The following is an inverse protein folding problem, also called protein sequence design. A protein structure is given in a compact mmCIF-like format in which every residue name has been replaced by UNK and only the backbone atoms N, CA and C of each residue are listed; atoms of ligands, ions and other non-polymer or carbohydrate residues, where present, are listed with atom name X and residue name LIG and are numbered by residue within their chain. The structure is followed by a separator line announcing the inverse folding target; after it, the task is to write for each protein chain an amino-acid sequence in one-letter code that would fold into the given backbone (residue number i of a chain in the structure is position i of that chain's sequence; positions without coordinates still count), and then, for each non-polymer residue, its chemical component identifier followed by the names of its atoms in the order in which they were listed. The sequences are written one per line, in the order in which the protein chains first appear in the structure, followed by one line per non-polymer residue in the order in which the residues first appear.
data_IF_973301115271
#
_entry.id   IF_973301115271
#
_cell.length_a   1.000
_cell.length_b   1.000
_cell.length_c   1.000
_cell.angle_alpha   90.00
_cell.angle_beta   90.00
_cell.angle_gamma   90.00
#
_symmetry.space_group_name_H-M   'P 1'
#
loop_
_entity.id
_entity.type
_entity.pdbx_description
1 polymer ?
#
# COMPACT_ATOMS: atom_id res chain seq x y z
N UNK A 1 -63.47 -75.27 62.44
CA UNK A 1 -62.57 -75.95 63.74
C UNK A 1 -61.55 -74.85 64.43
N UNK A 2 -61.74 -74.72 65.24
CA UNK A 2 -61.08 -73.60 66.25
C UNK A 2 -60.21 -75.08 67.01
N UNK A 3 -59.12 -74.48 67.69
CA UNK A 3 -58.48 -73.43 68.38
C UNK A 3 -57.01 -73.29 68.14
N UNK A 4 -56.07 -72.03 68.92
CA UNK A 4 -55.99 -72.64 70.27
C UNK A 4 -54.78 -70.89 70.17
N UNK A 5 -55.31 -70.18 71.68
CA UNK A 5 -54.04 -69.33 71.88
C UNK A 5 -52.95 -69.53 72.44
N UNK A 6 -51.82 -68.49 72.40
CA UNK A 6 -50.77 -68.75 73.49
C UNK A 6 -50.43 -67.58 73.19
N UNK A 7 -50.82 -66.50 75.15
CA UNK A 7 -50.20 -65.50 75.41
C UNK A 7 -48.66 -65.52 76.23
N UNK A 8 -47.70 -64.94 75.54
CA UNK A 8 -46.48 -64.93 76.51
C UNK A 8 -46.63 -63.56 76.58
N UNK A 9 -46.14 -63.27 78.33
CA UNK A 9 -45.83 -62.23 78.74
C UNK A 9 -44.91 -61.75 78.62
N UNK A 10 -44.24 -61.01 78.12
CA UNK A 10 -42.62 -60.72 78.27
C UNK A 10 -42.60 -59.19 78.55
N UNK A 11 -42.19 -59.19 80.08
CA UNK A 11 -41.94 -58.38 81.33
C UNK A 11 -40.79 -57.07 80.70
N UNK A 12 -41.35 -55.82 81.27
CA UNK A 12 -40.75 -54.50 80.85
C UNK A 12 -39.18 -54.76 81.21
N UNK A 13 -37.96 -54.74 80.63
CA UNK A 13 -36.72 -54.35 81.04
C UNK A 13 -36.34 -53.18 80.74
N UNK A 14 -35.68 -52.28 81.57
CA UNK A 14 -34.69 -50.96 81.59
C UNK A 14 -33.98 -50.65 80.17
N UNK A 15 -34.01 -51.75 79.24
CA UNK A 15 -33.53 -51.72 77.66
C UNK A 15 -34.05 -50.05 76.81
N UNK A 16 -35.43 -50.99 77.09
CA UNK A 16 -36.22 -49.89 76.08
C UNK A 16 -36.91 -48.25 76.49
N UNK A 17 -36.45 -47.97 77.84
CA UNK A 17 -36.22 -46.57 77.98
C UNK A 17 -34.80 -45.79 77.33
N UNK A 18 -33.89 -46.82 77.08
CA UNK A 18 -32.71 -45.95 76.16
C UNK A 18 -33.23 -46.08 75.27
N UNK A 19 -33.65 -46.75 74.00
CA UNK A 19 -33.97 -46.99 72.90
C UNK A 19 -35.22 -45.49 72.18
N UNK A 20 -36.02 -45.46 73.06
CA UNK A 20 -36.58 -44.42 72.92
C UNK A 20 -35.95 -43.05 73.60
N UNK A 21 -34.92 -43.17 74.36
CA UNK A 21 -34.15 -41.47 74.19
C UNK A 21 -33.42 -41.16 73.50
N UNK A 22 -32.68 -41.85 72.12
CA UNK A 22 -32.03 -42.27 71.52
C UNK A 22 -32.96 -41.39 70.43
N UNK A 23 -33.62 -42.35 70.23
CA UNK A 23 -34.57 -41.90 68.98
C UNK A 23 -35.36 -40.46 69.11
N UNK A 24 -35.32 -39.61 70.30
CA UNK A 24 -36.08 -38.59 70.38
C UNK A 24 -35.13 -37.36 70.06
N UNK A 25 -34.02 -37.87 69.57
CA UNK A 25 -32.81 -36.78 69.17
C UNK A 25 -32.29 -36.72 67.75
N UNK A 26 -33.14 -37.47 66.41
CA UNK A 26 -32.89 -37.34 65.01
C UNK A 26 -33.76 -36.03 64.96
N UNK A 27 -33.56 -35.05 64.68
CA UNK A 27 -34.48 -33.56 63.73
C UNK A 27 -34.18 -34.51 62.62
N UNK A 28 -35.33 -34.30 61.91
CA UNK A 28 -35.65 -34.54 60.38
C UNK A 28 -34.64 -33.53 59.75
N UNK A 29 -33.96 -33.74 58.98
CA UNK A 29 -33.45 -32.84 57.86
C UNK A 29 -34.20 -32.54 57.29
N UNK A 30 -34.86 -31.68 57.09
CA UNK A 30 -35.83 -31.16 56.09
C UNK A 30 -34.90 -30.58 54.77
N UNK A 31 -34.84 -31.73 53.97
CA UNK A 31 -34.14 -31.19 52.43
C UNK A 31 -35.12 -30.60 51.72
N UNK A 32 -34.50 -29.06 51.93
CA UNK A 32 -35.43 -28.14 51.24
C UNK A 32 -35.43 -28.42 49.63
N UNK A 33 -35.98 -29.26 49.08
CA UNK A 33 -35.94 -29.62 47.82
C UNK A 33 -36.33 -28.19 47.00
N UNK A 34 -36.88 -27.25 47.31
CA UNK A 34 -37.11 -26.55 46.52
C UNK A 34 -36.08 -25.37 46.67
N UNK A 35 -35.02 -25.58 47.51
CA UNK A 35 -33.75 -24.12 47.13
C UNK A 35 -32.95 -25.45 45.96
N UNK A 36 -33.18 -26.72 46.50
CA UNK A 36 -32.07 -27.18 45.10
C UNK A 36 -32.65 -27.03 43.82
N UNK A 37 -33.89 -26.95 43.48
CA UNK A 37 -34.82 -26.57 42.27
C UNK A 37 -34.56 -25.41 41.85
N UNK A 38 -34.88 -24.31 42.91
CA UNK A 38 -34.55 -23.01 42.26
C UNK A 38 -32.99 -22.58 42.46
N UNK A 39 -31.60 -23.30 42.57
CA UNK A 39 -30.73 -23.49 42.54
C UNK A 39 -29.60 -24.02 40.91
N UNK A 40 -30.43 -24.86 40.37
CA UNK A 40 -30.26 -25.32 39.33
C UNK A 40 -31.17 -24.57 38.21
N UNK A 41 -32.22 -24.22 38.83
CA UNK A 41 -32.71 -23.20 37.23
C UNK A 41 -31.98 -21.75 37.37
N UNK A 42 -31.46 -21.31 38.86
CA UNK A 42 -30.76 -20.27 38.36
C UNK A 42 -29.18 -20.39 37.85
N UNK A 43 -28.45 -21.46 38.05
CA UNK A 43 -27.55 -22.33 37.18
C UNK A 43 -27.63 -22.24 35.60
N UNK A 44 -28.83 -23.21 35.31
CA UNK A 44 -29.57 -22.86 34.29
C UNK A 44 -29.52 -22.07 33.71
N UNK A 45 -30.37 -20.79 33.91
CA UNK A 45 -29.95 -19.13 33.90
C UNK A 45 -29.03 -18.69 32.90
N UNK A 46 -28.21 -18.93 34.23
CA UNK A 46 -26.87 -18.32 33.78
C UNK A 46 -26.45 -18.72 32.67
N UNK A 47 -26.46 -20.18 33.04
CA UNK A 47 -25.14 -20.98 31.43
C UNK A 47 -26.15 -20.72 30.30
N UNK A 48 -27.58 -20.30 30.13
CA UNK A 48 -27.99 -20.15 28.94
C UNK A 48 -28.10 -18.59 28.42
N UNK A 49 -27.84 -17.33 29.44
CA UNK A 49 -27.48 -16.29 29.71
C UNK A 49 -26.06 -16.23 28.83
N UNK A 50 -25.06 -17.11 29.51
CA UNK A 50 -23.19 -17.02 29.09
C UNK A 50 -23.59 -17.44 27.49
N UNK A 51 -24.02 -18.47 27.44
CA UNK A 51 -24.31 -19.02 26.18
C UNK A 51 -24.48 -17.93 24.56
N UNK A 52 -25.89 -17.27 25.12
CA UNK A 52 -26.11 -16.24 24.59
C UNK A 52 -25.66 -14.79 24.23
N UNK A 53 -24.39 -14.73 25.20
CA UNK A 53 -23.69 -13.50 25.38
C UNK A 53 -22.33 -13.77 24.18
N UNK A 54 -22.18 -15.51 24.14
CA UNK A 54 -20.59 -16.11 23.30
C UNK A 54 -21.83 -15.96 21.93
N UNK A 55 -22.75 -16.81 22.01
CA UNK A 55 -22.93 -16.52 20.57
C UNK A 55 -23.40 -15.50 19.59
N UNK A 56 -23.60 -14.14 20.98
CA UNK A 56 -23.68 -12.85 20.16
C UNK A 56 -21.86 -12.20 19.89
N UNK A 57 -21.02 -12.67 20.39
CA UNK A 57 -19.26 -12.57 20.39
C UNK A 57 -18.77 -13.30 19.10
N UNK A 58 -19.55 -14.26 18.56
CA UNK A 58 -19.51 -15.13 17.05
C UNK A 58 -19.88 -14.28 16.08
N UNK A 59 -20.90 -13.28 16.34
CA UNK A 59 -21.25 -12.91 15.22
C UNK A 59 -21.01 -11.21 14.94
N UNK A 60 -20.40 -10.94 13.49
CA UNK A 60 -19.45 -10.20 12.85
C UNK A 60 -18.38 -10.29 12.66
N UNK A 61 -17.51 -11.12 12.38
CA UNK A 61 -16.17 -11.12 11.27
C UNK A 61 -17.35 -10.21 10.10
N UNK A 62 -17.57 -8.94 10.53
CA UNK A 62 -17.81 -7.91 9.00
C UNK A 62 -17.01 -8.73 7.77
N UNK A 63 -17.04 -9.29 6.58
CA UNK A 63 -16.25 -9.88 5.79
C UNK A 63 -15.78 -8.45 4.84
N UNK A 64 -14.47 -8.05 5.41
CA UNK A 64 -13.63 -7.02 4.27
C UNK A 64 -13.87 -7.26 3.14
N UNK A 65 -13.97 -6.42 2.54
CA UNK A 65 -14.77 -4.95 2.41
C UNK A 65 -16.32 -5.15 2.17
N UNK A 66 -17.22 -4.01 2.45
CA UNK A 66 -18.43 -4.12 3.04
C UNK A 66 -18.83 -2.81 2.43
N UNK A 67 -18.03 -1.64 1.97
CA UNK A 67 -18.07 -0.49 1.32
C UNK A 67 -17.11 0.02 0.26
N UNK A 68 -16.76 1.08 -0.72
CA UNK A 68 -15.92 0.85 -1.56
C UNK A 68 -14.49 1.36 -1.30
N UNK A 69 -13.60 1.03 -1.35
CA UNK A 69 -12.17 1.37 -1.57
C UNK A 69 -11.67 2.30 -2.23
N UNK A 70 -11.04 3.57 -1.52
CA UNK A 70 -10.43 4.56 -2.32
C UNK A 70 -8.70 4.57 -2.61
N UNK A 71 -8.35 4.67 -3.58
CA UNK A 71 -6.89 4.57 -3.99
C UNK A 71 -6.46 6.48 -3.93
N UNK A 72 -5.96 6.82 -3.07
CA UNK A 72 -5.49 8.11 -3.15
C UNK A 72 -3.95 8.24 -4.00
N UNK A 73 -4.12 9.03 -5.26
CA UNK A 73 -3.24 9.21 -5.90
C UNK A 73 -1.82 10.58 -5.51
N UNK A 74 -0.75 10.26 -5.40
CA UNK A 74 -0.28 11.82 -5.58
C UNK A 74 -0.14 12.54 -6.60
N UNK A 75 -0.46 12.48 -7.80
CA UNK A 75 -0.06 13.09 -8.89
C UNK A 75 -1.32 12.57 -9.93
N UNK A 76 -1.74 13.98 -10.65
CA UNK A 76 -2.39 14.34 -12.12
C UNK A 76 -2.70 12.65 -12.62
N UNK A 77 -3.89 13.27 -12.96
CA UNK A 77 -4.46 11.96 -13.94
C UNK A 77 -3.48 11.85 -15.23
N UNK A 78 -3.37 10.73 -15.81
CA UNK A 78 -3.07 10.68 -17.27
C UNK A 78 -1.67 10.23 -17.46
N UNK A 79 -0.98 10.06 -15.77
CA UNK A 79 0.54 9.80 -15.24
C UNK A 79 0.34 8.36 -15.30
N UNK A 80 1.75 7.82 -15.28
CA UNK A 80 1.92 6.18 -14.93
C UNK A 80 1.17 6.31 -13.82
N UNK A 81 1.20 6.29 -12.78
CA UNK A 81 0.82 6.62 -11.63
C UNK A 81 -0.68 6.32 -11.06
N UNK A 82 -0.96 6.74 -12.32
CA UNK A 82 -2.72 7.15 -12.26
C UNK A 82 -3.11 5.93 -13.48
N UNK A 83 -2.45 5.73 -14.56
CA UNK A 83 -3.06 4.24 -15.22
C UNK A 83 -2.65 3.00 -14.63
N UNK A 84 -1.16 2.70 -13.93
CA UNK A 84 -1.37 1.56 -13.07
C UNK A 84 -2.59 1.39 -11.78
N UNK A 85 -2.59 2.67 -10.92
CA UNK A 85 -3.71 2.72 -10.33
C UNK A 85 -5.22 2.26 -10.72
N UNK A 86 -5.60 2.84 -11.80
CA UNK A 86 -6.50 2.58 -12.27
C UNK A 86 -6.95 0.81 -13.07
N UNK A 87 -5.33 1.07 -13.25
CA UNK A 87 -5.69 -1.24 -14.17
C UNK A 87 -5.94 -1.62 -13.15
N UNK A 88 -5.09 -1.82 -11.61
CA UNK A 88 -5.01 -2.43 -11.08
C UNK A 88 -6.17 -2.57 -10.19
N UNK A 89 -7.15 -1.40 -9.93
CA UNK A 89 -7.97 -0.82 -9.20
C UNK A 89 -9.32 -1.54 -9.90
N UNK A 90 -9.48 -1.95 -10.72
CA UNK A 90 -10.64 -2.14 -12.01
C UNK A 90 -10.98 -4.09 -11.87
N UNK A 91 -9.03 -4.78 -11.59
CA UNK A 91 -9.22 -5.53 -11.29
C UNK A 91 -9.84 -6.27 -9.81
N UNK A 92 -8.66 -5.84 -8.89
CA UNK A 92 -8.89 -5.42 -7.21
C UNK A 92 -10.51 -5.03 -7.05
N UNK A 93 -11.77 -4.84 -7.85
CA UNK A 93 -12.87 -4.43 -7.64
C UNK A 93 -13.07 -5.89 -8.11
N UNK A 94 -13.13 -6.51 -9.60
CA UNK A 94 -13.45 -7.89 -9.32
C UNK A 94 -13.41 -9.01 -8.42
N UNK A 95 -12.48 -8.92 -7.36
CA UNK A 95 -11.80 -10.18 -6.73
C UNK A 95 -12.78 -9.66 -4.92
N UNK A 96 -12.74 -8.12 -4.92
CA UNK A 96 -12.74 -7.85 -4.21
C UNK A 96 -15.02 -7.51 -3.68
N UNK A 97 -15.29 -7.78 -4.32
CA UNK A 97 -16.73 -7.52 -4.57
C UNK A 97 -17.05 -5.99 -4.40
N UNK A 98 -16.42 -4.99 -4.41
CA UNK A 98 -16.30 -3.74 -3.86
C UNK A 98 -15.80 -2.93 -4.82
N UNK A 99 -16.54 -1.43 -5.66
CA UNK A 99 -15.60 -0.86 -6.18
C UNK A 99 -14.30 -0.30 -5.37
N UNK A 100 -13.24 -0.16 -6.34
CA UNK A 100 -11.98 0.23 -6.16
C UNK A 100 -12.18 2.01 -6.61
N UNK A 101 -11.99 2.74 -6.20
CA UNK A 101 -12.21 4.09 -6.81
C UNK A 101 -10.72 5.09 -6.75
N UNK A 102 -10.21 5.43 -7.96
CA UNK A 102 -8.91 6.47 -7.80
C UNK A 102 -9.05 7.92 -7.83
N UNK A 103 -8.96 8.31 -6.83
CA UNK A 103 -8.92 9.82 -6.62
C UNK A 103 -7.37 10.82 -6.56
N UNK A 104 -7.55 11.15 -7.12
CA UNK A 104 -5.67 12.00 -7.70
C UNK A 104 -5.64 13.70 -6.84
N UNK A 105 -4.44 13.04 -5.85
CA UNK A 105 -4.97 14.30 -4.81
C UNK A 105 -2.90 15.06 -5.28
N UNK A 106 -3.06 15.92 -5.82
CA UNK A 106 -1.37 16.60 -6.49
C UNK A 106 -1.15 17.57 -5.72
N UNK A 107 0.18 17.94 -5.19
CA UNK A 107 0.31 19.09 -4.25
C UNK A 107 1.64 18.35 -3.88
N UNK A 108 2.36 19.65 -3.32
CA UNK A 108 3.69 19.77 -2.86
C UNK A 108 4.09 17.95 -2.69
N UNK A 109 4.77 17.64 -3.72
CA UNK A 109 5.57 16.50 -4.33
C UNK A 109 4.99 15.63 -3.47
N UNK A 110 3.43 15.28 -3.30
CA UNK A 110 2.89 14.04 -3.05
C UNK A 110 2.40 14.21 -1.67
N UNK A 111 3.14 15.59 -1.05
CA UNK A 111 3.24 15.60 0.62
C UNK A 111 1.25 15.53 1.09
N UNK A 112 0.55 16.03 0.29
CA UNK A 112 -0.78 16.68 0.16
C UNK A 112 -1.78 14.98 0.64
N UNK A 113 -1.41 14.00 -0.66
CA UNK A 113 -1.52 12.73 -0.61
C UNK A 113 -1.23 12.00 0.50
N UNK A 114 0.08 12.22 1.23
CA UNK A 114 0.38 11.17 1.86
C UNK A 114 -0.11 11.68 3.31
N UNK A 115 -0.19 13.36 3.69
CA UNK A 115 -1.02 13.07 5.10
C UNK A 115 -2.47 13.12 4.93
N UNK A 116 -2.92 13.71 3.67
CA UNK A 116 -4.10 12.76 3.82
C UNK A 116 -4.44 11.19 4.36
N UNK A 117 -3.87 10.35 3.58
CA UNK A 117 -3.64 9.05 4.13
C UNK A 117 -2.93 9.09 5.44
N UNK A 118 -1.94 9.42 5.68
CA UNK A 118 -1.38 9.15 7.24
C UNK A 118 -2.57 9.21 8.36
N UNK A 119 -3.36 10.61 8.39
CA UNK A 119 -4.50 10.54 8.94
C UNK A 119 -5.90 10.06 8.88
N UNK A 120 -6.10 9.18 7.97
CA UNK A 120 -7.32 8.19 7.50
C UNK A 120 -7.13 7.06 8.50
N UNK A 121 -8.90 7.02 8.44
CA UNK A 121 -8.91 5.53 9.55
C UNK A 121 -8.31 4.51 9.28
N UNK A 122 -7.18 3.84 9.97
CA UNK A 122 -6.75 2.12 9.84
C UNK A 122 -7.56 1.47 9.20
N UNK A 123 -9.17 1.05 8.35
CA UNK A 123 -9.55 0.67 8.32
C UNK A 123 -9.58 -0.31 7.24
N UNK A 124 -8.69 0.59 5.85
CA UNK A 124 -8.44 -0.58 4.77
C UNK A 124 -9.26 0.30 3.45
N UNK A 125 -9.84 0.91 3.70
CA UNK A 125 -10.84 2.04 2.55
C UNK A 125 -10.21 2.78 2.67
N UNK A 126 -9.16 3.39 2.59
CA UNK A 126 -8.46 4.39 2.20
C UNK A 126 -7.19 4.06 2.48
N UNK A 127 -6.54 3.79 0.61
CA UNK A 127 -5.09 3.32 0.53
C UNK A 127 -4.31 4.65 -0.29
N UNK A 128 -3.21 4.31 -0.20
CA UNK A 128 -1.77 5.60 -0.59
C UNK A 128 -1.69 4.75 -1.71
N UNK A 129 -1.55 5.54 -2.99
CA UNK A 129 -0.18 4.88 -3.80
C UNK A 129 1.05 5.74 -3.23
N UNK A 130 1.77 4.58 -2.98
CA UNK A 130 3.10 5.07 -2.42
C UNK A 130 4.04 4.60 -3.55
N UNK A 131 4.87 5.78 -3.78
CA UNK A 131 5.85 6.02 -5.15
C UNK A 131 7.42 6.34 -4.51
N UNK A 132 8.40 6.32 -5.70
CA UNK A 132 9.60 7.27 -5.34
C UNK A 132 9.53 8.40 -4.27
N UNK A 133 8.51 9.44 -4.77
CA UNK A 133 8.30 10.84 -4.24
C UNK A 133 8.00 10.40 -2.87
N UNK A 134 7.55 9.66 -2.27
CA UNK A 134 7.38 9.33 -0.89
C UNK A 134 8.59 9.13 -0.27
N UNK A 135 9.42 8.04 -0.68
CA UNK A 135 10.67 7.18 -0.46
C UNK A 135 11.56 9.34 -0.22
N UNK A 136 11.58 9.99 -1.23
CA UNK A 136 12.35 10.99 -1.56
C UNK A 136 12.50 12.15 -0.50
N UNK A 137 10.75 11.95 -0.67
CA UNK A 137 10.64 13.27 0.71
C UNK A 137 10.90 13.40 2.28
N UNK A 138 11.46 11.93 2.27
CA UNK A 138 12.02 11.56 3.19
C UNK A 138 13.77 12.47 3.61
N UNK A 139 13.95 13.03 2.60
CA UNK A 139 15.16 13.48 2.81
C UNK A 139 15.65 14.88 2.00
N UNK A 140 14.55 14.88 1.13
CA UNK A 140 14.32 15.92 0.29
C UNK A 140 13.66 17.51 0.80
N UNK A 141 12.65 16.54 2.05
CA UNK A 141 11.60 17.84 2.67
C UNK A 141 12.38 18.35 3.73
N UNK A 142 12.56 19.72 4.60
CA UNK A 142 12.70 20.32 5.76
C UNK A 142 12.05 19.31 7.23
N UNK A 143 10.47 19.33 6.66
CA UNK A 143 9.73 19.04 7.30
C UNK A 143 8.73 18.49 6.37
N UNK A 144 8.01 17.41 7.61
CA UNK A 144 7.19 16.34 6.86
C UNK A 144 5.42 16.25 7.38
N UNK A 145 4.48 16.79 7.49
CA UNK A 145 3.50 16.73 8.57
C UNK A 145 2.92 14.96 8.83
N UNK A 146 3.43 14.33 8.81
CA UNK A 146 3.50 12.72 8.55
C UNK A 146 5.17 11.64 8.57
N UNK A 147 4.86 11.02 9.20
CA UNK A 147 6.51 10.00 9.36
C UNK A 147 6.66 9.48 7.77
N UNK A 148 7.22 9.46 7.22
CA UNK A 148 6.90 8.48 5.77
C UNK A 148 7.13 6.82 5.87
N UNK A 149 8.03 6.60 7.34
CA UNK A 149 8.37 5.30 7.77
C UNK A 149 7.23 4.73 8.37
N UNK A 150 7.01 5.18 9.41
CA UNK A 150 6.41 4.66 10.34
C UNK A 150 4.54 4.98 10.49
N UNK A 151 4.42 6.35 9.76
CA UNK A 151 2.75 6.25 9.16
C UNK A 151 2.15 5.27 8.34
N UNK A 152 2.99 4.39 7.81
CA UNK A 152 2.15 3.90 6.68
C UNK A 152 2.60 2.03 6.63
N UNK A 153 1.69 1.11 6.33
CA UNK A 153 1.88 -0.48 6.09
C UNK A 153 1.87 -0.49 4.85
N UNK A 154 3.23 -0.75 4.23
CA UNK A 154 3.19 -1.68 2.93
C UNK A 154 2.45 -2.52 2.45
N UNK A 155 1.15 -2.47 1.42
CA UNK A 155 0.67 -3.53 1.08
C UNK A 155 0.97 -4.27 -0.36
N UNK A 156 1.61 -4.19 -0.98
CA UNK A 156 2.35 -4.78 -1.73
C UNK A 156 2.80 -3.47 -2.98
N UNK A 157 3.88 -4.19 -3.37
CA UNK A 157 4.73 -3.46 -5.37
C UNK A 157 3.54 -3.15 -6.31
N UNK A 158 3.61 -2.37 -7.26
CA UNK A 158 2.64 -2.64 -8.30
C UNK A 158 3.16 -2.49 -9.38
N UNK A 159 4.41 -1.90 -9.59
CA UNK A 159 5.56 -1.78 -11.08
C UNK A 159 6.53 -1.01 -10.73
N UNK A 160 7.40 -1.77 -11.88
CA UNK A 160 8.77 -0.70 -12.00
C UNK A 160 8.33 0.11 -13.44
N UNK A 161 9.08 1.18 -13.58
CA UNK A 161 8.68 2.08 -14.82
C UNK A 161 10.37 2.54 -15.08
N UNK A 162 10.73 2.58 -16.62
CA UNK A 162 11.88 3.32 -17.18
C UNK A 162 11.68 4.77 -17.63
N UNK A 163 12.77 5.53 -16.93
CA UNK A 163 12.98 6.81 -17.46
C UNK A 163 13.42 7.09 -18.94
N UNK A 164 12.71 7.97 -19.46
CA UNK A 164 13.33 8.33 -20.66
C UNK A 164 13.78 9.94 -20.67
N UNK A 165 14.67 10.71 -21.19
CA UNK A 165 15.47 11.81 -21.83
C UNK A 165 14.78 11.80 -23.44
N UNK A 166 13.79 12.82 -23.54
CA UNK A 166 13.17 13.32 -24.59
C UNK A 166 13.57 14.67 -24.77
N UNK A 167 13.78 14.36 -26.59
CA UNK A 167 13.57 15.74 -27.08
C UNK A 167 12.46 15.94 -28.11
N UNK A 168 12.22 16.69 -28.65
CA UNK A 168 10.79 17.66 -29.83
C UNK A 168 11.46 16.57 -30.90
N UNK A 169 10.68 16.07 -31.93
CA UNK A 169 10.92 15.59 -33.19
C UNK A 169 11.87 15.74 -33.83
N UNK A 170 12.04 17.54 -34.23
CA UNK A 170 12.41 18.53 -34.93
C UNK A 170 13.73 18.89 -34.10
N UNK A 171 13.70 18.86 -32.48
CA UNK A 171 14.94 19.12 -32.06
C UNK A 171 16.63 18.86 -32.65
N UNK A 172 17.28 20.03 -33.02
CA UNK A 172 19.06 19.63 -33.40
C UNK A 172 19.60 18.61 -32.87
N UNK A 173 18.88 17.82 -31.67
CA UNK A 173 19.81 16.97 -30.75
C UNK A 173 19.25 15.59 -31.27
N UNK A 174 20.28 14.66 -32.08
CA UNK A 174 19.70 13.37 -32.01
C UNK A 174 20.78 12.23 -31.10
N UNK A 175 21.18 12.98 -30.65
CA UNK A 175 21.98 12.11 -29.47
C UNK A 175 21.92 12.59 -27.98
N UNK A 176 21.97 11.91 -26.85
CA UNK A 176 22.50 12.31 -25.84
C UNK A 176 24.06 12.86 -25.56
N UNK A 177 25.03 12.33 -26.68
CA UNK A 177 26.38 13.32 -26.35
C UNK A 177 26.42 14.57 -27.08
N UNK A 178 25.68 14.89 -28.38
CA UNK A 178 25.59 16.22 -28.26
C UNK A 178 24.64 17.00 -27.59
N UNK A 179 23.34 16.72 -26.93
CA UNK A 179 22.86 17.69 -25.99
C UNK A 179 24.10 17.68 -24.38
N UNK A 180 24.49 16.75 -24.53
CA UNK A 180 25.85 17.22 -23.59
C UNK A 180 26.62 17.99 -23.75
N UNK A 181 27.25 17.81 -25.15
CA UNK A 181 28.44 18.90 -25.73
C UNK A 181 27.76 20.19 -25.27
N UNK A 182 26.60 20.58 -26.47
CA UNK A 182 25.86 21.72 -26.35
C UNK A 182 25.41 22.29 -25.04
N UNK A 183 25.28 21.63 -23.75
CA UNK A 183 25.01 22.13 -22.61
C UNK A 183 26.30 22.36 -21.67
N UNK A 184 27.10 21.95 -21.85
CA UNK A 184 28.63 22.70 -21.61
C UNK A 184 28.96 23.55 -22.53
N UNK A 185 28.93 23.78 -23.70
CA UNK A 185 29.27 25.01 -24.12
C UNK A 185 28.75 25.80 -24.11
N UNK A 186 27.42 25.79 -23.47
CA UNK A 186 25.92 27.04 -23.78
C UNK A 186 25.12 26.66 -22.00
N UNK A 187 26.24 26.96 -21.13
CA UNK A 187 25.41 27.05 -19.60
C UNK A 187 24.20 27.94 -19.61
N UNK A 188 23.40 27.20 -18.73
CA UNK A 188 21.88 27.55 -18.47
C UNK A 188 21.02 28.18 -19.68
N UNK A 189 21.82 27.52 -20.85
CA UNK A 189 20.61 27.59 -22.03
C UNK A 189 19.71 26.94 -22.25
N UNK A 190 19.41 25.37 -21.47
CA UNK A 190 18.66 24.48 -21.61
C UNK A 190 17.78 24.73 -20.81
N UNK A 191 16.72 24.35 -21.02
CA UNK A 191 15.27 24.17 -19.63
C UNK A 191 14.99 22.53 -19.93
N UNK A 192 15.06 21.72 -18.81
CA UNK A 192 14.74 20.43 -18.72
C UNK A 192 13.54 20.24 -17.95
N UNK A 193 12.27 19.62 -18.29
CA UNK A 193 10.92 19.99 -18.41
C UNK A 193 10.90 18.08 -17.18
N UNK A 194 10.16 18.34 -16.09
CA UNK A 194 9.98 16.72 -15.14
C UNK A 194 8.54 17.36 -14.20
N UNK A 195 7.87 16.17 -13.93
CA UNK A 195 6.57 16.29 -13.25
C UNK A 195 7.34 17.00 -11.88
N UNK A 196 6.52 17.70 -10.76
CA UNK A 196 6.64 17.81 -9.63
C UNK A 196 7.86 17.35 -9.08
N UNK A 197 8.17 18.55 -8.12
CA UNK A 197 9.16 18.48 -7.44
C UNK A 197 9.28 17.27 -6.29
N UNK A 198 10.68 16.26 -6.38
CA UNK A 198 10.39 15.32 -5.49
C UNK A 198 10.05 14.19 -6.12
N UNK A 199 9.21 14.25 -7.27
CA UNK A 199 9.14 13.00 -8.00
C UNK A 199 10.15 12.36 -8.98
N UNK A 200 10.29 11.19 -9.39
CA UNK A 200 11.67 10.67 -9.74
C UNK A 200 12.23 11.23 -10.98
N UNK A 201 11.22 11.61 -11.98
CA UNK A 201 11.58 12.44 -13.06
C UNK A 201 12.14 13.89 -12.40
N UNK A 202 11.34 14.54 -11.82
CA UNK A 202 12.26 15.51 -11.48
C UNK A 202 14.05 15.21 -10.62
N UNK A 203 13.99 14.54 -9.98
CA UNK A 203 15.48 13.77 -9.59
C UNK A 203 16.04 13.25 -10.27
N UNK A 204 15.51 12.57 -11.55
CA UNK A 204 16.33 11.93 -12.78
C UNK A 204 16.91 13.07 -13.59
N UNK A 205 16.07 14.53 -14.02
CA UNK A 205 16.85 15.88 -13.86
C UNK A 205 17.87 16.32 -13.40
N UNK A 206 17.83 16.57 -12.11
CA UNK A 206 18.50 16.58 -11.53
C UNK A 206 20.14 15.75 -11.60
N UNK A 207 19.91 14.29 -11.51
CA UNK A 207 20.70 13.77 -11.32
C UNK A 207 21.78 13.52 -12.86
N UNK A 208 20.98 13.93 -14.01
CA UNK A 208 21.31 14.31 -15.34
C UNK A 208 21.91 15.35 -15.03
N UNK A 209 22.09 16.33 -14.59
CA UNK A 209 22.55 17.80 -14.81
C UNK A 209 23.80 17.42 -13.61
N UNK A 210 23.92 16.65 -12.32
CA UNK A 210 24.83 16.47 -11.73
C UNK A 210 26.05 15.36 -12.33
N UNK A 211 25.42 14.63 -13.04
CA UNK A 211 26.16 13.04 -13.08
C UNK A 211 27.32 13.91 -14.69
N UNK A 212 26.47 14.54 -15.72
CA UNK A 212 27.21 14.96 -16.63
C UNK A 212 27.86 16.26 -17.00
N UNK A 213 27.55 16.75 -15.14
CA UNK A 213 28.67 17.90 -15.10
C UNK A 213 28.22 19.48 -16.24
N UNK A 214 26.60 19.65 -16.04
CA UNK A 214 26.19 20.42 -17.29
C UNK A 214 25.24 21.73 -16.62
N UNK A 215 25.18 22.70 -16.92
CA UNK A 215 24.46 23.74 -16.07
C UNK A 215 22.64 23.79 -16.90
N UNK A 216 21.95 23.60 -16.54
CA UNK A 216 20.28 23.41 -17.49
C UNK A 216 19.77 23.55 -16.27
N UNK A 217 18.61 24.36 -16.34
CA UNK A 217 17.21 24.78 -15.50
C UNK A 217 16.44 23.77 -16.15
N UNK A 218 16.05 23.11 -14.58
CA UNK A 218 15.25 22.14 -14.03
C UNK A 218 13.46 22.50 -13.90
N UNK A 219 13.04 22.31 -15.02
CA UNK A 219 11.35 23.16 -14.74
C UNK A 219 10.28 22.17 -14.39
N UNK A 220 9.23 22.28 -12.99
CA UNK A 220 8.36 21.37 -12.92
C UNK A 220 7.15 21.71 -13.44
N UNK A 221 6.36 21.01 -13.86
CA UNK A 221 5.48 20.69 -14.20
C UNK A 221 4.15 19.86 -13.48
N UNK A 222 2.92 20.57 -13.30
CA UNK A 222 1.73 19.37 -12.39
C UNK A 222 1.78 18.44 -13.85
N UNK A 223 2.34 17.26 -13.94
CA UNK A 223 2.10 15.88 -14.56
C UNK A 223 2.77 15.97 -15.74
N UNK A 224 2.46 14.76 -16.60
CA UNK A 224 3.23 14.46 -17.52
C UNK A 224 2.48 14.85 -19.36
N UNK A 225 1.58 15.19 -19.22
CA UNK A 225 0.61 15.88 -20.11
C UNK A 225 1.19 17.38 -20.66
N UNK A 226 1.67 18.17 -19.26
CA UNK A 226 1.76 19.67 -19.01
C UNK A 226 2.90 19.40 -19.70
N UNK A 227 4.31 18.55 -19.47
CA UNK A 227 5.78 18.63 -20.05
C UNK A 227 5.56 18.15 -21.12
N UNK A 228 4.43 17.20 -21.53
CA UNK A 228 4.26 16.91 -22.97
C UNK A 228 4.29 18.32 -23.89
N UNK A 229 3.18 18.99 -23.42
CA UNK A 229 2.75 20.13 -24.58
C UNK A 229 3.94 20.99 -24.04
N UNK A 230 4.50 21.64 -22.98
CA UNK A 230 5.45 22.44 -23.09
C UNK A 230 6.81 21.89 -24.42
N UNK A 231 7.31 20.44 -24.13
CA UNK A 231 8.27 20.06 -24.84
C UNK A 231 8.01 20.02 -26.57
N UNK A 232 6.60 19.67 -26.30
CA UNK A 232 5.89 20.11 -27.67
C UNK A 232 5.96 21.87 -28.46
N UNK A 233 5.49 22.08 -27.77
CA UNK A 233 5.57 23.90 -28.35
C UNK A 233 6.70 24.82 -27.72
N UNK A 234 8.09 23.84 -27.37
CA UNK A 234 9.38 24.72 -27.57
C UNK A 234 9.32 25.22 -26.06
N UNK A 235 8.43 25.21 -24.75
CA UNK A 235 9.13 25.93 -23.86
C UNK A 235 9.89 25.61 -23.31
N UNK A 236 9.94 24.03 -23.36
CA UNK A 236 11.85 23.46 -22.86
C UNK A 236 12.00 22.58 -23.66
N UNK A 237 13.32 22.39 -23.65
CA UNK A 237 14.07 21.61 -24.57
C UNK A 237 14.73 20.68 -24.44
N UNK A 238 13.95 20.02 -23.03
CA UNK A 238 14.71 18.12 -23.11
C UNK A 238 13.44 18.02 -22.05
N UNK A 239 12.75 16.77 -21.94
CA UNK A 239 12.17 16.32 -20.81
C UNK A 239 12.55 15.10 -20.29
N UNK A 240 12.41 14.91 -18.81
CA UNK A 240 12.57 13.61 -18.15
C UNK A 240 10.97 12.89 -17.66
N UNK A 241 10.88 11.96 -18.42
CA UNK A 241 9.56 11.32 -18.10
C UNK A 241 9.40 9.51 -18.26
N UNK A 242 8.56 9.37 -17.85
CA UNK A 242 8.88 7.92 -17.14
C UNK A 242 7.99 7.38 -18.72
N UNK A 243 8.66 6.07 -19.49
CA UNK A 243 8.30 5.86 -20.95
C UNK A 243 6.78 5.73 -21.21
N UNK A 244 6.01 4.84 -20.11
CA UNK A 244 5.23 4.16 -20.57
C UNK A 244 3.95 5.41 -21.42
N UNK A 245 3.56 6.34 -20.29
CA UNK A 245 2.89 7.41 -20.79
C UNK A 245 2.60 8.08 -22.19
N UNK A 246 3.69 8.19 -22.44
CA UNK A 246 5.08 9.17 -23.70
C UNK A 246 5.24 7.74 -24.66
N UNK A 247 5.21 6.89 -24.54
CA UNK A 247 5.39 5.56 -25.68
C UNK A 247 4.45 5.90 -26.89
N UNK A 248 3.51 6.11 -26.66
CA UNK A 248 2.04 6.47 -27.98
C UNK A 248 2.81 7.14 -28.99
N UNK A 249 3.52 8.44 -28.44
CA UNK A 249 3.59 9.77 -28.77
C UNK A 249 5.30 9.53 -29.51
N UNK A 250 5.77 8.61 -28.72
CA UNK A 250 7.34 8.64 -29.45
C UNK A 250 7.17 7.20 -30.73
N UNK A 251 5.97 6.76 -30.47
CA UNK A 251 5.62 5.79 -31.85
C UNK A 251 5.18 6.81 -32.62
N UNK A 252 4.95 7.53 -32.71
CA UNK A 252 4.09 9.08 -33.70
C UNK A 252 5.24 9.03 -34.13
N UNK A 253 6.35 9.12 -33.82
CA UNK A 253 7.45 10.27 -34.53
C UNK A 253 7.14 11.77 -33.80
N UNK A 254 6.66 11.52 -32.62
CA UNK A 254 6.19 13.51 -32.04
C UNK A 254 7.31 13.41 -30.90
N UNK A 255 8.39 12.42 -30.37
CA UNK A 255 9.65 13.05 -29.95
C UNK A 255 10.35 11.61 -30.03
N UNK A 256 11.85 12.39 -29.78
CA UNK A 256 12.52 11.22 -29.93
C UNK A 256 13.29 10.94 -28.67
N UNK A 257 13.71 9.93 -28.38
CA UNK A 257 14.55 9.02 -27.32
C UNK A 257 15.60 9.10 -27.61
N UNK A 258 16.54 10.70 -26.62
CA UNK A 258 18.20 10.25 -26.67
C UNK A 258 18.75 8.97 -25.91
N UNK A 259 17.74 9.00 -24.79
CA UNK A 259 18.54 7.11 -23.83
C UNK A 259 17.43 7.52 -22.77
N UNK A 260 17.30 6.03 -22.04
CA UNK A 260 16.88 5.80 -21.20
C UNK A 260 18.00 6.02 -19.83
N UNK A 261 17.51 5.87 -18.40
CA UNK A 261 18.19 5.76 -17.55
C UNK A 261 17.89 4.38 -16.50
N UNK A 262 17.62 3.75 -16.89
CA UNK A 262 17.44 2.39 -16.40
C UNK A 262 19.25 1.57 -16.96
N UNK A 263 19.08 0.28 -16.31
CA UNK A 263 19.94 -0.25 -15.97
C UNK A 263 20.47 -1.29 -17.40
N UNK A 264 18.92 -1.21 -18.00
CA UNK A 264 19.18 -2.39 -18.95
C UNK A 264 18.28 -1.27 -20.07
N UNK A 265 18.08 -1.65 -21.94
CA UNK A 265 17.30 -1.23 -22.94
C UNK A 265 15.80 -1.59 -22.60
N UNK A 266 15.25 -0.74 -22.85
CA UNK A 266 13.33 -1.14 -22.74
C UNK A 266 12.87 -2.44 -24.00
N UNK A 267 12.03 -3.24 -23.54
CA UNK A 267 12.04 -4.39 -24.60
C UNK A 267 11.05 -3.72 -25.39
N UNK A 268 10.37 -2.54 -25.03
CA UNK A 268 9.44 -1.35 -26.14
C UNK A 268 10.13 -0.61 -26.80
N UNK A 269 11.80 -0.57 -26.79
CA UNK A 269 12.61 0.19 -27.69
C UNK A 269 13.69 -0.02 -27.33
N UNK A 270 13.80 -1.34 -27.91
CA UNK A 270 15.29 -2.07 -28.02
C UNK A 270 16.61 -1.43 -28.78
N UNK A 271 16.45 -0.33 -29.54
CA UNK A 271 17.14 0.46 -30.43
C UNK A 271 17.56 1.59 -29.50
N UNK A 272 16.77 1.85 -28.56
CA UNK A 272 17.01 3.33 -27.63
C UNK A 272 18.12 2.71 -26.86
N UNK A 273 19.79 3.58 -26.66
CA UNK A 273 20.84 3.05 -25.93
C UNK A 273 20.18 3.92 -24.61
N UNK A 274 20.95 3.14 -22.93
CA UNK A 274 20.72 3.42 -22.02
C UNK A 274 22.04 4.66 -21.67
N UNK A 275 21.83 5.44 -20.58
CA UNK A 275 22.75 6.67 -20.45
C UNK A 275 23.65 5.89 -20.30
N UNK A 276 24.36 4.94 -19.34
CA UNK A 276 25.00 4.18 -18.97
C UNK A 276 26.01 3.33 -20.27
N UNK A 277 25.30 2.90 -21.18
CA UNK A 277 26.21 2.13 -22.26
C UNK A 277 27.05 4.02 -23.26
N UNK A 278 26.33 5.05 -22.73
CA UNK A 278 26.43 6.14 -23.84
C UNK A 278 27.96 6.93 -22.56
N UNK A 279 28.00 6.31 -21.96
CA UNK A 279 29.36 6.92 -20.72
C UNK A 279 28.93 7.27 -19.52
N UNK A 280 27.67 8.02 -19.51
CA UNK A 280 27.15 8.51 -17.89
C UNK A 280 26.58 7.52 -17.28
N UNK A 281 27.72 6.74 -16.77
CA UNK A 281 27.40 5.90 -15.77
C UNK A 281 26.69 5.68 -14.55
N UNK A 282 26.78 7.10 -14.12
CA UNK A 282 26.04 7.04 -12.78
C UNK A 282 24.37 8.02 -12.59
N UNK A 283 24.33 7.89 -13.71
CA UNK A 283 22.73 8.41 -14.83
C UNK A 283 21.65 6.83 -14.71
N UNK A 284 21.77 6.51 -13.26
CA UNK A 284 20.77 5.43 -13.65
C UNK A 284 19.95 5.70 -12.92
N UNK A 285 18.51 5.82 -13.22
CA UNK A 285 17.22 5.58 -12.20
C UNK A 285 16.34 5.47 -13.18
N UNK A 286 15.48 4.49 -11.66
CA UNK A 286 13.93 3.67 -12.17
C UNK A 286 13.28 4.00 -11.11
N UNK A 287 11.83 4.36 -11.39
CA UNK A 287 10.39 4.80 -10.60
C UNK A 287 9.72 3.58 -10.54
N UNK A 288 8.60 3.67 -9.14
CA UNK A 288 8.15 2.77 -8.64
C UNK A 288 7.09 2.67 -8.37
N UNK A 289 5.96 1.92 -8.29
CA UNK A 289 4.90 2.22 -7.37
C UNK A 289 4.64 0.97 -6.48
N UNK A 290 3.74 1.49 -5.60
CA UNK A 290 3.32 0.34 -4.60
C UNK A 290 1.71 1.11 -4.08
N UNK A 291 1.23 0.03 -3.27
CA UNK A 291 0.08 0.81 -2.26
C UNK A 291 0.75 0.28 -0.72
N UNK A 292 0.19 1.32 -0.42
CA UNK A 292 0.23 1.48 1.23
C UNK A 292 -1.13 1.68 1.66
N UNK A 293 -1.20 1.74 3.19
CA UNK A 293 -2.61 1.87 3.95
C UNK A 293 -2.04 2.64 5.29
N UNK A 294 -2.77 3.28 6.07
CA UNK A 294 -1.91 3.95 7.81
C UNK A 294 -1.80 2.72 8.31
N UNK A 295 -0.77 3.10 9.36
CA UNK A 295 -0.03 1.73 9.63
C UNK A 295 -0.72 0.47 10.95
N UNK A 296 -1.56 1.13 11.41
CA UNK A 296 -2.40 0.53 12.46
C UNK A 296 -3.61 -0.15 11.26
N UNK A 297 -3.54 -0.45 10.27
CA UNK A 297 -4.49 -1.15 9.41
C UNK A 297 -4.24 -2.43 10.47
N UNK A 298 -5.49 -3.29 10.47
CA UNK A 298 -5.58 -4.61 10.99
C UNK A 298 -4.47 -5.56 9.92
N UNK A 299 -3.86 -6.95 10.82
CA UNK A 299 -3.34 -7.30 9.56
C UNK A 299 -3.55 -8.72 8.68
N UNK A 300 -5.40 -8.78 9.00
CA UNK A 300 -6.14 -9.74 7.87
C UNK A 300 -6.68 -8.73 6.37
N UNK A 301 -6.69 -7.22 7.27
CA UNK A 301 -6.99 -6.48 5.97
C UNK A 301 -5.69 -6.47 5.39
N UNK A 302 -4.47 -6.21 6.03
CA UNK A 302 -3.55 -5.94 4.77
C UNK A 302 -3.44 -7.24 3.94
N UNK A 303 -3.35 -8.61 4.61
CA UNK A 303 -2.90 -9.74 3.99
C UNK A 303 -4.03 -10.02 2.80
N UNK A 304 -5.40 -9.93 2.97
CA UNK A 304 -6.69 -9.74 2.28
C UNK A 304 -6.28 -9.21 0.67
N UNK A 305 -6.02 -7.27 1.31
CA UNK A 305 -5.47 -6.44 -0.02
C UNK A 305 -4.25 -7.02 -0.92
N UNK A 306 -3.24 -7.19 -0.09
CA UNK A 306 -1.90 -7.98 -0.79
C UNK A 306 -2.31 -9.23 -1.58
N UNK A 307 -3.03 -9.82 -1.32
CA UNK A 307 -3.57 -11.07 -2.17
C UNK A 307 -4.46 -10.82 -3.23
N UNK A 308 -5.02 -9.64 -3.38
CA UNK A 308 -6.04 -9.18 -4.51
C UNK A 308 -5.03 -7.96 -5.51
N UNK A 309 -4.00 -7.48 -4.29
CA UNK A 309 -3.05 -6.58 -5.40
C UNK A 309 -2.43 -7.97 -6.54
N UNK A 310 -2.07 -8.71 -5.80
CA UNK A 310 -0.76 -9.72 -6.45
C UNK A 310 -1.86 -10.95 -7.36
N UNK A 311 -3.34 -10.82 -6.92
CA UNK A 311 -4.16 -11.69 -8.28
C UNK A 311 -4.07 -10.54 -9.23
N UNK A 312 -4.36 -9.46 -8.88
CA UNK A 312 -4.54 -8.36 -10.19
C UNK A 312 -3.36 -8.36 -10.99
N UNK A 313 -1.89 -8.05 -10.19
CA UNK A 313 -0.60 -8.58 -11.07
C UNK A 313 -0.25 -9.54 -12.07
N UNK A 314 -0.64 -10.55 -11.53
CA UNK A 314 -0.70 -11.76 -11.95
C UNK A 314 -1.95 -12.39 -13.17
N UNK A 315 -2.82 -11.39 -13.40
CA UNK A 315 -3.90 -11.72 -14.06
C UNK A 315 -3.40 -11.58 -15.51
N UNK A 316 -3.35 -12.36 -16.76
CA UNK A 316 -3.03 -12.31 -17.88
C UNK A 316 -3.26 -10.97 -18.74
N UNK A 317 -4.33 -10.56 -18.62
CA UNK A 317 -5.24 -9.43 -19.18
C UNK A 317 -4.61 -8.38 -18.71
N UNK A 318 -4.77 -8.05 -17.15
CA UNK A 318 -3.85 -6.86 -16.36
C UNK A 318 -2.42 -7.01 -16.93
N UNK A 319 -1.44 -8.02 -16.71
CA UNK A 319 -0.48 -8.06 -17.11
C UNK A 319 -0.20 -7.32 -18.56
N UNK A 320 -0.81 -8.05 -19.46
CA UNK A 320 -0.68 -7.53 -21.25
C UNK A 320 -0.91 -6.09 -20.92
N UNK A 321 -2.00 -5.30 -20.67
CA UNK A 321 -2.31 -4.69 -20.48
C UNK A 321 -1.07 -3.28 -19.98
N UNK A 322 -0.72 -3.57 -19.09
CA UNK A 322 0.72 -3.23 -18.11
C UNK A 322 1.82 -3.10 -19.12
N UNK A 323 2.02 -4.19 -19.33
CA UNK A 323 3.47 -4.32 -20.45
C UNK A 323 3.39 -3.20 -21.64
N UNK A 324 2.11 -3.40 -22.49
CA UNK A 324 1.99 -2.57 -23.58
C UNK A 324 1.96 -1.00 -23.05
N UNK A 325 2.35 -0.56 -21.83
CA UNK A 325 2.55 0.93 -21.55
C UNK A 325 3.78 1.03 -21.07
N UNK A 326 4.18 -0.02 -20.71
CA UNK A 326 5.93 -0.38 -20.54
C UNK A 326 5.90 0.00 -19.06
N UNK A 327 4.79 -0.22 -18.15
CA UNK A 327 4.60 -0.75 -17.18
C UNK A 327 4.94 -2.24 -16.62
N UNK A 328 6.21 -2.43 -16.26
CA UNK A 328 6.49 -3.94 -15.43
C UNK A 328 6.12 -4.55 -14.10
N UNK A 329 5.07 -4.94 -14.33
CA UNK A 329 4.49 -5.76 -13.00
C UNK A 329 5.18 -6.42 -11.87
N UNK A 330 5.02 -6.18 -11.05
CA UNK A 330 5.77 -6.21 -9.56
C UNK A 330 5.34 -6.80 -8.41
N UNK A 331 5.00 -7.75 -8.34
CA UNK A 331 4.33 -8.76 -6.98
C UNK A 331 5.19 -8.61 -5.93
N UNK A 332 4.88 -8.73 -5.07
CA UNK A 332 5.87 -9.07 -3.50
C UNK A 332 4.60 -9.18 -2.58
N UNK A 333 5.15 -9.25 -1.41
CA UNK A 333 4.75 -9.47 -0.16
C UNK A 333 4.73 -8.25 0.79
N UNK A 334 3.72 -8.24 1.66
CA UNK A 334 3.95 -6.42 2.34
C UNK A 334 5.42 -6.41 2.95
N UNK A 335 5.63 -7.51 3.12
CA UNK A 335 7.65 -7.27 3.89
C UNK A 335 8.65 -6.94 3.01
N UNK A 336 8.43 -7.76 1.57
CA UNK A 336 9.31 -7.15 0.52
C UNK A 336 9.01 -6.35 0.26
N UNK A 337 7.54 -5.46 0.08
CA UNK A 337 7.28 -4.08 -0.23
C UNK A 337 8.05 -2.93 0.62
N UNK A 338 8.09 -3.50 1.89
CA UNK A 338 8.86 -2.57 3.00
C UNK A 338 10.07 -2.41 3.35
N UNK A 339 10.87 -3.61 2.71
CA UNK A 339 11.76 -3.80 2.67
C UNK A 339 12.24 -2.80 1.05
N UNK A 340 11.64 -2.78 0.07
CA UNK A 340 12.31 -2.25 -0.82
C UNK A 340 11.93 -0.67 -0.49
N UNK A 341 11.03 -0.47 0.12
CA UNK A 341 10.83 1.61 0.20
C UNK A 341 11.74 1.51 0.99
N UNK A 342 12.37 0.94 2.11
CA UNK A 342 13.23 1.19 3.09
C UNK A 342 14.66 1.42 2.37
N UNK A 343 15.12 1.12 1.56
CA UNK A 343 16.15 0.80 0.26
C UNK A 343 16.21 2.17 -0.09
N UNK A 344 14.82 2.08 -0.62
CA UNK A 344 14.89 3.10 -2.14
C UNK A 344 14.96 4.66 -1.21
N UNK A 345 14.76 5.03 0.13
CA UNK A 345 14.95 6.14 0.77
C UNK A 345 16.26 6.18 1.11
N UNK A 346 17.14 5.11 1.58
CA UNK A 346 18.71 5.03 1.54
C UNK A 346 19.14 5.26 0.30
N UNK A 347 18.67 4.81 -1.26
CA UNK A 347 19.51 5.68 -2.08
C UNK A 347 19.28 6.67 -2.62
N UNK A 348 17.49 7.25 -2.33
CA UNK A 348 17.80 8.79 -2.94
C UNK A 348 18.46 9.38 -1.64
N UNK A 349 18.16 9.21 -0.49
CA UNK A 349 19.32 10.17 0.47
C UNK A 349 20.70 10.27 -0.09
N UNK A 350 21.43 9.26 -0.62
CA UNK A 350 22.45 9.54 -0.93
C UNK A 350 22.66 10.39 -2.47
N UNK A 351 21.88 9.98 -3.44
CA UNK A 351 21.52 10.60 -4.40
C UNK A 351 21.85 12.32 -4.27
N UNK A 352 20.73 12.37 -3.54
CA UNK A 352 20.82 14.07 -2.64
C UNK A 352 21.71 14.84 -2.46
N UNK A 353 22.32 13.91 -1.52
CA UNK A 353 23.10 14.31 -0.77
C UNK A 353 24.88 14.75 -1.99
N UNK A 354 24.84 13.47 -2.44
CA UNK A 354 26.20 13.67 -3.72
C UNK A 354 25.56 14.54 -4.73
N UNK A 355 24.52 14.88 -5.01
CA UNK A 355 24.10 15.74 -6.60
C UNK A 355 24.20 17.37 -5.52
N UNK A 356 24.36 17.06 -4.03
CA UNK A 356 24.11 18.56 -4.24
C UNK A 356 22.77 19.38 -3.80
N UNK A 357 21.35 18.45 -3.98
CA UNK A 357 19.93 18.83 -4.21
C UNK A 357 19.80 19.56 -2.86
N UNK A 358 19.46 20.99 -3.04
CA UNK A 358 19.01 21.66 -2.09
C UNK A 358 17.58 21.06 -1.23
N UNK A 359 17.43 20.86 0.45
CA UNK A 359 16.28 20.43 0.40
C UNK A 359 15.22 21.49 0.37
N UNK A 360 14.16 20.96 0.33
CA UNK A 360 12.53 21.93 -0.31
C UNK A 360 11.64 22.26 1.21
#
# INVERSE_FOLDING_TARGET
MSPHNCRVFLTHGPVMKIIKSALSKVTPVQLNWWGFIVGLLRLGALGALAAVVFANSLSHAQTYPVKPIRIVVPFGAGGVADLTARIIAQKMSEGLGQSVVVDNRPGAGGVVAADLVAKSEPDGYTLFLISNGTAVSASLMHSLPFDPINDFVNLGLLATFDIAILVNSDSKFNSLTELIQHAKTHPGALNVGSINIGSTQHLTAELFKSTSGIDVQVIPFNGTPAVMTALKGGQIDVATEILGPVLPQIKAKNFKVLALTSEQRSASLPDTPTAKELGVKALVAASWNGLAAPAKTPKAVVDRLNKEINIALQNPATEKKLMELNINPKVSTPAQAQEWYLNEIKAWARVIDKAGIAKQ
#
